data_IF_402901015504
#
_entry.id   IF_402901015504
#
_cell.length_a   1.000
_cell.length_b   1.000
_cell.length_c   1.000
_cell.angle_alpha   90.00
_cell.angle_beta   90.00
_cell.angle_gamma   90.00
#
_symmetry.space_group_name_H-M   'P 1'
#
loop_
_entity.id
_entity.type
_entity.pdbx_description
1 polymer ?
#
# COMPACT_ATOMS: atom_id res chain seq x y z
N UNK A 1 16.99 -24.23 12.68
CA UNK A 1 15.42 -23.66 11.30
C UNK A 1 15.55 -22.00 10.34
N UNK A 2 15.50 -22.45 9.34
CA UNK A 2 15.93 -20.09 8.85
C UNK A 2 14.20 -19.69 8.29
N UNK A 3 14.38 -18.73 9.50
CA UNK A 3 13.60 -17.65 9.21
C UNK A 3 14.12 -17.47 7.96
N UNK A 4 12.70 -17.74 6.83
CA UNK A 4 12.11 -16.81 5.41
C UNK A 4 12.51 -15.72 5.88
N UNK A 5 13.28 -14.76 5.09
CA UNK A 5 12.84 -13.05 5.78
C UNK A 5 11.38 -12.91 5.10
N UNK A 6 10.52 -12.46 5.57
CA UNK A 6 9.25 -11.87 5.27
C UNK A 6 9.58 -10.88 3.96
N UNK A 7 9.07 -10.43 3.19
CA UNK A 7 8.53 -10.04 2.02
C UNK A 7 8.37 -8.37 2.55
N UNK A 8 9.02 -7.16 1.88
CA UNK A 8 9.14 -5.84 2.19
C UNK A 8 7.41 -5.59 2.37
N UNK A 9 6.75 -6.16 1.36
CA UNK A 9 5.63 -5.82 0.78
C UNK A 9 4.65 -6.45 2.10
N UNK A 10 4.66 -7.93 2.50
CA UNK A 10 4.44 -8.20 3.73
C UNK A 10 4.48 -7.63 5.12
N UNK A 11 5.48 -7.25 4.93
CA UNK A 11 5.82 -6.61 6.24
C UNK A 11 5.07 -5.11 6.68
N UNK A 12 5.16 -4.69 5.45
CA UNK A 12 4.57 -3.26 5.46
C UNK A 12 2.93 -2.92 5.44
N UNK A 13 2.11 -4.13 5.11
CA UNK A 13 0.94 -4.95 5.29
C UNK A 13 0.40 -5.06 6.59
N UNK A 14 1.49 -5.74 7.19
CA UNK A 14 1.65 -6.72 8.29
C UNK A 14 1.13 -4.68 9.79
N UNK A 15 2.75 -3.99 9.16
CA UNK A 15 2.65 -3.04 10.12
C UNK A 15 1.81 -1.45 9.69
N UNK A 16 0.90 -1.31 8.49
CA UNK A 16 -0.29 -0.91 8.34
C UNK A 16 -1.28 -1.06 9.11
N UNK A 17 -1.71 -2.69 8.75
CA UNK A 17 -2.94 -2.88 9.63
C UNK A 17 -2.75 -2.85 11.21
N UNK A 18 -1.21 -3.24 11.76
CA UNK A 18 -0.85 -2.95 13.47
C UNK A 18 -0.92 -2.14 13.67
N UNK A 19 -0.83 -0.75 13.06
CA UNK A 19 -1.12 0.54 13.36
C UNK A 19 -2.58 1.35 13.21
N UNK A 20 -3.53 0.42 12.72
CA UNK A 20 -4.97 1.13 12.42
C UNK A 20 -5.80 0.90 14.13
N UNK A 21 -6.43 1.47 14.42
CA UNK A 21 -7.68 1.47 15.76
C UNK A 21 -8.44 1.52 14.62
N UNK A 22 -9.78 0.38 15.22
CA UNK A 22 -10.80 0.08 14.76
C UNK A 22 -11.98 -0.44 16.04
N UNK A 23 -13.18 -0.22 15.08
CA UNK A 23 -14.58 -0.13 15.44
C UNK A 23 -15.53 -0.66 14.69
N UNK A 24 -16.75 -0.85 14.76
CA UNK A 24 -17.23 -1.08 13.88
C UNK A 24 -18.13 -0.38 13.06
N UNK A 25 -17.67 0.76 13.08
CA UNK A 25 -17.70 1.86 11.28
C UNK A 25 -16.37 1.74 10.96
N UNK A 26 -15.22 1.20 10.81
CA UNK A 26 -14.07 0.80 10.34
C UNK A 26 -12.50 1.24 11.22
N UNK A 27 -11.73 0.97 10.12
CA UNK A 27 -10.38 1.43 10.78
C UNK A 27 -9.71 2.83 10.41
N UNK A 28 -9.31 3.03 11.18
CA UNK A 28 -8.48 4.69 11.25
C UNK A 28 -6.59 4.59 11.50
N UNK A 29 -6.70 5.66 11.25
CA UNK A 29 -4.82 5.45 11.21
C UNK A 29 -4.83 7.16 11.95
N UNK A 30 -4.29 7.23 12.94
CA UNK A 30 -4.09 8.51 14.01
C UNK A 30 -2.50 8.56 14.01
N UNK A 31 -2.18 9.61 13.40
CA UNK A 31 -0.70 10.65 13.07
C UNK A 31 -0.57 12.06 13.39
N UNK A 32 0.66 11.90 13.89
CA UNK A 32 0.76 13.67 14.01
C UNK A 32 1.29 14.32 13.05
N UNK A 33 0.63 14.40 12.10
CA UNK A 33 0.92 15.19 10.18
C UNK A 33 1.93 16.85 10.79
N UNK A 34 1.56 17.25 11.71
CA UNK A 34 1.99 18.54 12.03
C UNK A 34 3.19 19.09 12.63
N UNK A 35 4.17 18.77 12.38
CA UNK A 35 5.59 18.85 12.92
C UNK A 35 5.76 19.89 14.10
N UNK A 36 5.00 21.14 13.84
CA UNK A 36 5.05 21.82 14.87
C UNK A 36 4.25 22.54 16.00
N UNK A 37 2.99 21.23 15.86
CA UNK A 37 2.18 20.69 16.88
C UNK A 37 2.57 18.70 17.03
N UNK A 38 3.34 17.94 17.29
CA UNK A 38 3.67 16.94 17.58
C UNK A 38 2.07 16.14 18.00
N UNK A 39 1.79 16.75 19.60
CA UNK A 39 0.89 16.24 20.20
C UNK A 39 -0.66 16.33 19.33
N UNK A 40 -0.39 16.75 18.11
CA UNK A 40 -1.96 17.02 17.48
C UNK A 40 -2.04 15.68 16.75
N UNK A 41 -2.32 14.33 17.06
CA UNK A 41 -2.72 13.40 16.57
C UNK A 41 -4.36 13.50 16.21
N UNK A 42 -4.73 13.08 14.71
CA UNK A 42 -5.75 13.31 13.67
C UNK A 42 -5.83 11.78 13.15
N UNK A 43 -6.54 11.90 12.82
CA UNK A 43 -6.93 10.71 11.78
C UNK A 43 -7.79 10.59 11.08
N UNK A 44 -6.86 11.60 9.39
CA UNK A 44 -7.47 12.17 8.14
C UNK A 44 -7.89 11.23 7.43
N UNK A 45 -8.72 11.55 6.77
CA UNK A 45 -9.45 10.91 5.86
C UNK A 45 -8.57 10.46 3.93
N UNK A 46 -7.74 11.75 3.91
CA UNK A 46 -7.31 11.92 2.17
C UNK A 46 -6.83 11.18 2.09
N UNK A 47 -6.31 11.21 0.42
CA UNK A 47 -5.61 10.31 -0.20
C UNK A 47 -3.69 10.73 0.10
N UNK A 48 -3.33 12.02 0.55
CA UNK A 48 -1.85 12.32 0.57
C UNK A 48 -1.63 11.45 2.17
N UNK A 49 -2.32 12.37 3.37
CA UNK A 49 -2.36 11.81 4.57
C UNK A 49 -3.39 11.50 5.01
N UNK A 50 -3.96 10.03 5.07
CA UNK A 50 -5.04 9.48 5.88
C UNK A 50 -5.88 8.20 5.40
N UNK A 51 -6.75 7.81 5.73
CA UNK A 51 -7.03 6.89 5.42
C UNK A 51 -7.28 5.56 4.11
N UNK A 52 -7.87 6.84 3.03
CA UNK A 52 -7.83 6.96 1.71
C UNK A 52 -6.49 6.05 0.74
N UNK A 53 -5.33 7.00 1.39
CA UNK A 53 -4.21 6.43 0.82
C UNK A 53 -3.75 4.97 1.28
N UNK A 54 -3.76 5.24 2.64
CA UNK A 54 -3.25 4.03 2.96
C UNK A 54 -4.21 2.62 2.56
N UNK A 55 -5.87 2.68 2.68
CA UNK A 55 -6.51 1.84 2.21
C UNK A 55 -6.19 1.44 0.90
N UNK A 56 -5.94 2.45 -0.18
CA UNK A 56 -5.00 2.59 -1.75
C UNK A 56 -3.94 1.53 -1.44
N UNK A 57 -3.08 2.14 -0.89
CA UNK A 57 -1.92 0.48 -0.36
C UNK A 57 -1.92 -0.45 -0.68
N UNK A 58 -2.56 -1.01 0.93
CA UNK A 58 -3.43 -2.00 1.32
C UNK A 58 -4.32 -2.33 -0.23
N UNK A 59 -4.99 -2.06 -0.49
CA UNK A 59 -5.15 -2.42 -2.16
C UNK A 59 -4.39 -3.23 -3.18
N UNK A 60 -3.23 -2.19 -3.28
CA UNK A 60 -1.93 -2.42 -3.90
C UNK A 60 -1.05 -3.75 -3.44
N UNK A 61 -0.79 -3.76 -2.24
CA UNK A 61 -0.24 -5.13 -1.58
C UNK A 61 -1.12 -6.26 -2.16
N UNK A 62 -2.27 -6.34 -1.71
CA UNK A 62 -3.65 -7.09 -2.10
C UNK A 62 -3.12 -7.73 -3.40
N UNK A 63 -3.50 -7.21 -4.46
CA UNK A 63 -3.46 -7.21 -5.76
C UNK A 63 -1.58 -8.10 -6.38
N UNK A 64 -0.92 -7.57 -5.87
CA UNK A 64 0.77 -8.29 -5.59
C UNK A 64 0.48 -9.50 -5.72
N UNK A 65 0.06 -9.56 -4.02
CA UNK A 65 -0.12 -11.40 -3.95
C UNK A 65 -1.04 -12.23 -4.09
N UNK A 66 -2.43 -11.29 -4.73
CA UNK A 66 -3.36 -12.36 -5.25
C UNK A 66 -3.16 -12.99 -6.60
N UNK A 67 -2.48 -12.31 -7.48
CA UNK A 67 -2.24 -12.36 -9.02
C UNK A 67 -1.40 -11.40 -9.88
N UNK A 68 -0.33 -12.17 -10.44
CA UNK A 68 0.40 -11.11 -11.21
C UNK A 68 0.23 -9.25 -11.35
N UNK A 69 0.38 -8.58 -11.29
CA UNK A 69 0.91 -7.31 -11.67
C UNK A 69 -0.20 -6.53 -12.37
N UNK A 70 -1.37 -6.16 -12.16
CA UNK A 70 -2.57 -5.58 -12.66
C UNK A 70 -2.21 -3.95 -13.03
N UNK A 71 -2.57 -3.48 -13.55
CA UNK A 71 -1.78 -2.64 -14.40
C UNK A 71 -2.49 -1.07 -13.62
N UNK A 72 -1.57 -0.37 -13.31
CA UNK A 72 -2.09 0.65 -12.52
C UNK A 72 -1.63 2.19 -13.18
N UNK A 73 -2.38 2.58 -12.45
CA UNK A 73 -2.39 3.98 -12.94
C UNK A 73 -1.23 4.97 -12.44
N UNK A 74 -0.41 4.94 -13.28
CA UNK A 74 1.15 5.32 -13.15
C UNK A 74 0.95 6.76 -13.09
N UNK A 75 1.34 7.64 -12.05
CA UNK A 75 0.98 8.91 -12.20
C UNK A 75 2.62 9.25 -13.07
N UNK A 76 2.42 10.92 -13.18
CA UNK A 76 3.43 11.26 -14.16
C UNK A 76 4.89 11.38 -13.86
N UNK A 77 4.82 11.26 -12.52
CA UNK A 77 6.13 11.20 -11.55
C UNK A 77 6.11 9.75 -10.06
N UNK A 78 5.77 8.89 -11.20
CA UNK A 78 6.49 7.45 -10.73
C UNK A 78 7.43 6.99 -10.78
N UNK A 79 8.07 6.68 -9.45
CA UNK A 79 9.90 6.34 -9.78
C UNK A 79 9.90 5.00 -10.01
N UNK A 80 9.11 4.39 -10.26
CA UNK A 80 9.03 2.83 -10.64
C UNK A 80 9.18 2.82 -12.10
N UNK A 81 9.70 2.02 -12.90
CA UNK A 81 9.94 1.98 -14.10
C UNK A 81 8.46 1.12 -15.09
N UNK A 82 7.95 1.84 -16.09
CA UNK A 82 6.58 1.33 -16.60
C UNK A 82 6.32 0.07 -16.33
N UNK A 83 5.24 -0.70 -16.07
CA UNK A 83 4.98 -2.27 -15.76
C UNK A 83 4.86 -2.30 -17.83
N UNK A 84 6.07 -2.92 -18.12
CA UNK A 84 5.96 -3.85 -19.56
C UNK A 84 5.03 -4.74 -19.37
N UNK A 85 3.84 -4.53 -20.46
CA UNK A 85 2.78 -5.49 -20.73
C UNK A 85 3.63 -6.65 -21.01
N UNK A 86 3.44 -8.04 -20.23
CA UNK A 86 3.54 -9.40 -20.21
C UNK A 86 3.05 -9.25 -22.37
N UNK A 87 4.30 -9.47 -23.38
CA UNK A 87 4.09 -9.39 -24.49
C UNK A 87 4.09 -11.06 -24.63
N UNK A 88 2.66 -11.32 -24.87
CA UNK A 88 2.32 -12.69 -25.36
C UNK A 88 3.32 -13.66 -25.86
N UNK A 89 4.14 -14.62 -25.49
CA UNK A 89 4.73 -15.65 -25.56
C UNK A 89 3.66 -15.92 -27.09
N UNK A 90 4.43 -15.39 -28.27
CA UNK A 90 4.28 -16.04 -29.66
C UNK A 90 4.79 -17.18 -29.46
N UNK A 91 4.09 -18.64 -29.17
CA UNK A 91 4.47 -19.97 -29.29
C UNK A 91 4.13 -20.02 -30.79
N UNK A 92 5.23 -19.75 -31.70
CA UNK A 92 5.40 -20.46 -33.07
C UNK A 92 6.58 -21.77 -33.08
N UNK A 93 5.47 -22.94 -33.26
CA UNK A 93 6.13 -23.95 -34.27
C UNK A 93 4.82 -24.91 -33.61
#
# INVERSE_FOLDING_TARGET
AGQACMGVEQRLGAYLLGRASGDDGGLRWYQAYRRLRPEELSADTGYMAGAAGIGAALLHLDAVERAGARRLVLLPDNPFPAFAPQRGREQGD
#
